data_IF_763639106135
#
_entry.id   IF_763639106135
#
_cell.length_a   1.000
_cell.length_b   1.000
_cell.length_c   1.000
_cell.angle_alpha   90.00
_cell.angle_beta   90.00
_cell.angle_gamma   90.00
#
_symmetry.space_group_name_H-M   'P 1'
#
loop_
_entity.id
_entity.type
_entity.pdbx_description
1 polymer ?
#
# COMPACT_ATOMS: atom_id res chain seq x y z
N UNK A 1 13.86 3.47 22.68
CA UNK A 1 13.50 4.61 21.96
C UNK A 1 12.91 6.49 22.69
N UNK A 2 13.56 7.15 22.60
CA UNK A 2 12.70 8.14 23.39
C UNK A 2 11.40 9.55 22.55
N UNK A 3 11.22 9.84 23.56
CA UNK A 3 9.58 10.75 22.08
C UNK A 3 9.94 11.71 22.91
N UNK A 4 10.10 12.77 22.42
CA UNK A 4 9.97 13.98 22.60
C UNK A 4 8.61 14.92 21.81
N UNK A 5 7.66 15.33 22.71
CA UNK A 5 6.45 16.28 22.67
C UNK A 5 7.12 17.71 22.37
N UNK A 6 6.00 18.63 22.19
CA UNK A 6 6.59 19.97 21.68
C UNK A 6 6.37 20.55 23.03
N UNK A 7 6.93 20.94 24.35
CA UNK A 7 7.50 21.71 24.96
C UNK A 7 8.69 21.99 24.15
N UNK A 8 9.05 23.44 23.85
CA UNK A 8 10.70 24.40 23.26
C UNK A 8 11.56 23.87 23.97
N UNK A 9 10.89 23.67 25.07
CA UNK A 9 12.23 23.13 26.48
C UNK A 9 12.81 21.71 26.14
N UNK A 10 12.08 21.28 25.32
CA UNK A 10 13.26 19.51 25.26
C UNK A 10 13.60 19.24 24.02
N UNK A 11 13.01 20.37 22.73
CA UNK A 11 13.28 19.42 21.50
C UNK A 11 12.81 21.35 20.43
N UNK A 12 14.21 21.44 19.72
CA UNK A 12 14.02 22.54 18.68
C UNK A 12 14.80 22.43 17.80
N UNK A 13 14.24 22.40 16.55
CA UNK A 13 15.23 22.57 15.04
C UNK A 13 15.48 23.87 14.58
N UNK A 14 16.84 23.75 14.13
CA UNK A 14 17.30 25.15 13.35
C UNK A 14 17.86 25.12 12.06
N UNK A 15 17.04 25.53 11.68
CA UNK A 15 17.42 25.59 9.77
C UNK A 15 18.30 25.86 9.06
N UNK A 16 18.71 26.94 9.84
CA UNK A 16 20.21 27.80 9.19
C UNK A 16 21.48 27.35 9.32
N UNK A 17 21.38 26.47 10.77
CA UNK A 17 22.41 25.51 10.85
C UNK A 17 22.73 24.20 10.38
N UNK A 18 21.20 23.68 10.62
CA UNK A 18 20.74 22.26 9.95
C UNK A 18 21.25 21.49 11.36
N UNK A 19 20.72 21.99 12.44
CA UNK A 19 20.94 21.55 13.62
C UNK A 19 19.92 21.20 14.69
N UNK A 20 20.01 20.16 15.25
CA UNK A 20 18.93 19.46 16.47
C UNK A 20 19.01 20.02 17.81
N UNK A 21 18.68 20.77 18.57
CA UNK A 21 19.02 21.13 20.20
C UNK A 21 17.90 20.33 20.82
N UNK A 22 18.25 19.42 21.85
CA UNK A 22 17.90 18.30 22.17
C UNK A 22 17.97 18.31 23.61
N UNK A 23 17.30 17.87 24.58
CA UNK A 23 17.68 18.32 26.33
C UNK A 23 17.73 16.82 26.36
N UNK A 24 18.92 16.54 27.00
CA UNK A 24 19.51 15.45 27.70
C UNK A 24 19.57 15.54 29.32
N UNK A 25 20.14 14.44 29.96
CA UNK A 25 20.19 14.00 31.05
C UNK A 25 20.87 14.91 32.15
N UNK A 26 21.95 15.71 31.40
CA UNK A 26 22.76 16.64 32.12
C UNK A 26 22.56 17.76 31.44
N UNK A 27 22.09 18.11 30.55
CA UNK A 27 22.45 19.58 29.07
C UNK A 27 21.59 18.99 27.73
N UNK A 28 20.97 20.92 27.45
CA UNK A 28 21.33 20.83 26.32
C UNK A 28 21.99 20.85 25.06
N UNK A 29 22.00 19.75 24.80
CA UNK A 29 22.53 19.31 23.33
C UNK A 29 22.52 20.00 21.87
N UNK A 30 23.18 20.49 21.24
CA UNK A 30 22.92 20.40 19.72
C UNK A 30 23.92 20.12 19.38
N UNK A 31 23.03 19.06 18.06
CA UNK A 31 23.70 17.97 17.18
C UNK A 31 23.53 18.46 15.77
N UNK A 32 24.44 18.27 15.11
CA UNK A 32 24.00 18.97 13.61
C UNK A 32 23.81 17.36 12.63
N UNK A 33 22.92 17.92 11.96
CA UNK A 33 22.31 16.46 11.50
C UNK A 33 22.75 16.03 10.17
N UNK A 34 22.57 15.34 9.60
CA UNK A 34 23.21 14.82 8.04
C UNK A 34 22.18 14.68 7.35
N UNK A 35 21.42 15.59 6.87
CA UNK A 35 19.99 15.45 6.03
C UNK A 35 20.65 15.84 4.21
N UNK A 36 19.99 14.79 3.65
CA UNK A 36 19.86 14.94 2.24
C UNK A 36 18.95 15.75 1.30
N UNK A 37 18.71 15.87 0.46
CA UNK A 37 18.02 17.00 -0.52
C UNK A 37 16.73 16.68 -0.13
N UNK A 38 15.79 15.87 -0.39
CA UNK A 38 14.18 14.89 0.30
C UNK A 38 14.18 15.18 1.64
N UNK A 39 14.92 15.67 2.91
CA UNK A 39 14.98 15.70 4.15
C UNK A 39 14.66 17.57 4.22
N UNK A 40 15.83 18.20 3.62
CA UNK A 40 15.98 19.62 3.56
C UNK A 40 15.05 20.45 2.90
N UNK A 41 13.98 20.14 1.88
CA UNK A 41 12.69 20.38 1.60
C UNK A 41 11.72 20.13 1.98
N UNK A 42 11.71 19.26 3.07
CA UNK A 42 10.50 18.84 3.64
C UNK A 42 10.66 19.31 5.15
N UNK A 43 11.84 20.18 5.94
CA UNK A 43 12.29 20.97 6.77
C UNK A 43 12.42 22.27 6.64
N UNK A 44 12.70 22.91 5.21
CA UNK A 44 12.38 23.95 4.71
C UNK A 44 10.74 25.08 5.21
N UNK A 45 10.78 25.78 5.72
CA UNK A 45 10.26 26.63 6.07
C UNK A 45 8.91 26.30 6.88
N UNK A 46 9.12 24.56 7.54
CA UNK A 46 8.75 23.99 8.09
C UNK A 46 8.26 24.23 9.79
N UNK A 47 7.39 23.77 10.26
CA UNK A 47 7.14 23.88 11.97
C UNK A 47 7.17 22.16 12.57
N UNK A 48 8.34 21.83 12.91
CA UNK A 48 8.37 20.65 13.53
C UNK A 48 7.39 20.58 14.78
N UNK A 49 6.65 19.33 14.89
CA UNK A 49 5.95 19.25 15.82
C UNK A 49 6.38 18.43 16.89
N UNK A 50 6.55 17.05 16.88
CA UNK A 50 7.44 16.53 17.77
C UNK A 50 8.98 15.85 17.74
N UNK A 51 9.67 14.98 17.93
CA UNK A 51 10.39 14.18 17.45
C UNK A 51 10.56 13.10 18.06
N UNK A 52 11.59 12.16 17.17
CA UNK A 52 11.80 10.78 18.51
C UNK A 52 13.14 10.90 17.76
N UNK A 53 13.97 10.06 18.85
CA UNK A 53 15.62 9.43 19.03
C UNK A 53 15.10 8.13 18.99
N UNK A 54 15.94 7.12 17.62
CA UNK A 54 16.08 6.32 17.77
C UNK A 54 17.18 5.69 17.92
N UNK A 55 18.11 5.11 18.50
CA UNK A 55 18.96 4.27 18.11
C UNK A 55 18.92 2.82 17.25
N UNK A 56 20.03 2.46 16.83
CA UNK A 56 19.61 1.29 15.71
C UNK A 56 21.82 1.40 15.36
N UNK A 57 21.42 0.47 16.07
CA UNK A 57 23.25 -0.33 16.05
C UNK A 57 23.75 0.46 16.94
N UNK A 58 25.05 1.37 15.86
CA UNK A 58 25.57 2.27 16.67
C UNK A 58 25.54 3.76 16.13
N UNK A 59 24.33 4.26 15.93
CA UNK A 59 23.82 5.16 14.80
C UNK A 59 22.99 5.80 15.61
N UNK A 60 22.80 6.62 15.72
CA UNK A 60 21.53 7.84 16.04
C UNK A 60 20.57 7.74 14.93
N UNK A 61 19.49 7.79 14.98
CA UNK A 61 18.50 8.82 14.54
C UNK A 61 17.35 9.49 14.70
N UNK A 62 17.29 10.82 14.34
CA UNK A 62 16.05 11.67 14.92
C UNK A 62 14.41 11.78 14.22
N UNK A 63 13.70 11.53 13.80
CA UNK A 63 12.37 11.46 13.44
C UNK A 63 11.90 12.90 13.29
N UNK A 64 11.92 13.50 12.79
CA UNK A 64 11.08 15.06 12.58
C UNK A 64 9.90 15.01 12.60
N UNK A 65 8.50 15.18 13.14
CA UNK A 65 7.42 15.67 12.42
C UNK A 65 6.85 16.82 11.86
N UNK A 66 6.63 16.86 10.97
CA UNK A 66 6.38 18.03 10.42
C UNK A 66 4.88 18.18 10.00
N UNK A 67 4.20 18.93 10.18
CA UNK A 67 2.77 19.09 9.47
C UNK A 67 2.59 19.87 8.27
N UNK A 68 1.99 19.26 7.42
CA UNK A 68 1.78 20.03 5.60
C UNK A 68 0.48 19.65 5.78
N UNK A 69 -0.11 20.67 5.40
CA UNK A 69 -1.87 20.87 4.55
C UNK A 69 -1.45 20.21 2.76
N UNK A 70 -2.58 19.30 2.95
CA UNK A 70 -2.74 18.64 1.65
C UNK A 70 -3.01 19.32 0.63
N UNK A 71 -2.58 19.49 -0.60
CA UNK A 71 -3.09 20.34 -1.80
C UNK A 71 -4.60 19.69 -1.67
N UNK A 72 -5.48 20.85 -1.95
CA UNK A 72 -7.00 20.76 -2.77
C UNK A 72 -7.01 19.19 -3.53
N UNK A 73 -8.23 18.87 -3.52
CA UNK A 73 -8.26 17.69 -4.52
C UNK A 73 -9.05 18.01 -5.41
N UNK A 74 -8.41 17.21 -6.57
CA UNK A 74 -8.89 18.00 -8.13
C UNK A 74 -9.93 16.67 -8.30
N UNK A 75 -10.53 17.66 -8.72
CA UNK A 75 -12.05 16.97 -9.10
C UNK A 75 -12.16 17.07 -10.71
N UNK A 76 -12.23 15.34 -10.39
CA UNK A 76 -11.99 15.06 -12.20
C UNK A 76 -12.97 14.01 -12.16
N UNK A 77 -13.47 13.68 -13.55
CA UNK A 77 -14.21 12.71 -14.37
C UNK A 77 -13.44 11.37 -14.73
N UNK A 78 -12.37 11.55 -14.90
CA UNK A 78 -11.25 10.28 -15.34
C UNK A 78 -10.96 9.26 -14.12
N UNK A 79 -10.89 8.14 -13.72
CA UNK A 79 -10.45 7.61 -12.95
C UNK A 79 -9.58 6.29 -13.60
N UNK A 80 -8.81 6.28 -12.40
CA UNK A 80 -7.47 5.17 -13.10
C UNK A 80 -7.78 3.93 -12.08
N UNK A 81 -8.55 3.12 -12.38
CA UNK A 81 -9.04 1.55 -11.76
C UNK A 81 -7.51 0.94 -11.56
N UNK A 82 -7.38 0.59 -10.41
CA UNK A 82 -6.31 -0.43 -10.22
C UNK A 82 -7.13 -1.78 -9.42
N UNK A 83 -6.69 -3.09 -10.10
CA UNK A 83 -6.66 -3.73 -9.62
C UNK A 83 -5.64 -4.56 -8.81
N UNK A 84 -5.58 -5.27 -7.40
CA UNK A 84 -4.85 -5.83 -6.53
C UNK A 84 -4.38 -7.30 -6.76
N UNK A 85 -3.90 -7.57 -7.15
CA UNK A 85 -3.84 -9.14 -7.76
C UNK A 85 -2.54 -9.93 -6.33
N UNK A 86 -2.63 -11.36 -5.92
CA UNK A 86 -1.54 -12.15 -5.50
C UNK A 86 -0.57 -12.31 -6.83
N UNK A 87 -0.68 -12.68 -8.36
CA UNK A 87 -0.05 -12.70 -9.08
C UNK A 87 1.06 -11.74 -9.50
N UNK A 88 -0.19 -10.81 -9.98
CA UNK A 88 0.54 -9.19 -10.28
C UNK A 88 -0.07 -8.51 -9.17
N UNK A 89 0.53 -7.93 -8.60
CA UNK A 89 0.44 -7.02 -7.16
C UNK A 89 -0.45 -5.59 -7.42
N UNK A 90 -0.53 -5.50 -8.68
CA UNK A 90 -1.81 -4.04 -9.21
C UNK A 90 -1.51 -4.31 -10.33
N UNK A 91 -2.83 -4.43 -11.37
CA UNK A 91 -3.18 -3.94 -12.64
C UNK A 91 -3.89 -3.13 -12.86
N UNK A 92 -3.57 -2.10 -13.86
CA UNK A 92 -4.34 -0.35 -13.97
C UNK A 92 -5.12 -0.45 -14.94
N UNK A 93 -6.20 0.19 -15.36
CA UNK A 93 -7.28 0.16 -16.38
C UNK A 93 -7.06 0.60 -17.72
N UNK A 94 -5.34 1.24 -17.35
CA UNK A 94 -4.71 2.31 -18.72
C UNK A 94 -4.01 0.52 -19.42
N UNK A 95 -3.60 -0.65 -18.73
CA UNK A 95 -3.19 -1.73 -19.10
C UNK A 95 -1.89 -1.95 -18.13
N UNK A 96 -1.19 -1.13 -17.09
CA UNK A 96 0.16 -1.55 -16.41
C UNK A 96 -0.09 -2.04 -16.24
N UNK A 97 1.14 -3.37 -15.46
CA UNK A 97 1.10 -4.13 -15.14
C UNK A 97 2.36 -4.24 -13.85
N UNK A 98 2.01 -4.64 -13.16
CA UNK A 98 2.66 -4.57 -11.43
C UNK A 98 3.17 -5.63 -11.28
N UNK A 99 4.16 -6.54 -11.94
CA UNK A 99 4.83 -7.92 -11.69
C UNK A 99 4.82 -8.15 -10.55
N UNK A 100 4.35 -9.79 -9.61
CA UNK A 100 4.93 -10.41 -8.43
C UNK A 100 5.65 -11.34 -8.51
N UNK A 101 6.42 -11.84 -9.59
CA UNK A 101 7.41 -12.84 -9.70
C UNK A 101 8.23 -12.68 -9.66
N UNK A 102 9.21 -11.80 -9.35
CA UNK A 102 10.06 -11.40 -8.09
C UNK A 102 10.23 -11.53 -6.88
N UNK A 103 9.20 -11.22 -6.19
CA UNK A 103 8.76 -10.78 -4.74
C UNK A 103 8.29 -12.13 -4.94
N UNK A 104 7.83 -13.17 -5.46
CA UNK A 104 7.04 -14.91 -5.20
C UNK A 104 8.17 -15.63 -5.28
N UNK A 105 9.61 -14.99 -6.11
CA UNK A 105 11.01 -15.69 -6.02
C UNK A 105 11.67 -15.84 -4.61
N UNK A 106 11.84 -14.48 -4.08
CA UNK A 106 12.30 -13.86 -2.52
C UNK A 106 11.44 -14.61 -1.89
N UNK A 107 10.04 -14.78 -1.98
CA UNK A 107 9.18 -15.11 -0.60
C UNK A 107 9.88 -17.08 -0.77
N UNK A 108 9.43 -17.64 -1.71
CA UNK A 108 9.86 -18.89 -1.78
C UNK A 108 11.52 -19.34 -1.61
N UNK A 109 12.24 -18.79 -1.85
CA UNK A 109 13.37 -18.70 -1.68
C UNK A 109 14.17 -18.61 0.35
N UNK A 110 13.71 -17.68 0.53
CA UNK A 110 13.08 -17.50 2.28
C UNK A 110 12.38 -18.93 2.64
N UNK A 111 11.33 -18.98 2.09
CA UNK A 111 10.49 -19.88 2.90
C UNK A 111 11.57 -21.09 3.04
N UNK A 112 12.09 -21.41 1.89
CA UNK A 112 12.74 -22.84 1.66
C UNK A 112 14.10 -22.94 3.20
N UNK A 113 14.63 -21.67 2.44
CA UNK A 113 16.18 -21.46 3.36
C UNK A 113 15.08 -21.53 5.33
N UNK A 114 13.85 -20.84 5.65
CA UNK A 114 13.64 -21.33 7.16
C UNK A 114 13.27 -22.77 7.33
N UNK A 115 12.21 -23.46 6.36
CA UNK A 115 12.04 -25.02 6.21
C UNK A 115 13.48 -25.42 6.52
N UNK A 116 14.72 -25.28 5.64
CA UNK A 116 16.05 -25.83 5.99
C UNK A 116 16.42 -25.91 7.50
N UNK A 117 16.67 -24.39 7.72
CA UNK A 117 17.10 -24.17 9.35
C UNK A 117 15.46 -24.90 10.37
N UNK A 118 14.64 -25.06 9.88
CA UNK A 118 13.78 -25.31 11.35
C UNK A 118 13.92 -26.72 10.79
N UNK A 119 14.35 -27.78 10.09
CA UNK A 119 14.86 -29.07 10.08
C UNK A 119 16.32 -29.11 10.75
N UNK A 120 17.07 -28.59 10.69
CA UNK A 120 18.41 -28.45 11.30
C UNK A 120 17.89 -28.55 12.51
N UNK A 121 17.23 -27.44 13.31
CA UNK A 121 17.34 -27.11 14.37
C UNK A 121 16.78 -28.30 15.40
N UNK A 122 15.91 -28.77 14.53
CA UNK A 122 15.08 -29.86 15.44
C UNK A 122 15.88 -31.27 15.52
N UNK A 123 16.60 -31.90 14.73
CA UNK A 123 17.50 -32.65 14.54
C UNK A 123 18.83 -32.49 15.44
N UNK A 124 19.11 -31.21 15.42
CA UNK A 124 19.96 -30.58 15.90
C UNK A 124 20.55 -30.31 17.95
N UNK A 125 22.00 -30.30 17.68
CA UNK A 125 22.59 -30.54 19.20
C UNK A 125 22.42 -28.80 19.65
N UNK A 126 22.42 -28.21 21.10
CA UNK A 126 22.37 -27.39 21.59
C UNK A 126 22.85 -26.08 20.80
N UNK A 127 24.25 -26.01 20.25
CA UNK A 127 25.00 -25.17 19.85
C UNK A 127 24.33 -25.11 18.53
N UNK A 128 23.93 -26.38 17.61
CA UNK A 128 23.48 -26.13 16.06
C UNK A 128 21.60 -25.50 16.02
N UNK A 129 20.97 -25.57 17.19
CA UNK A 129 19.80 -24.77 17.75
C UNK A 129 20.06 -23.61 17.68
N UNK A 130 20.99 -22.75 18.37
CA UNK A 130 21.83 -21.40 18.88
C UNK A 130 21.95 -20.50 17.21
N UNK A 131 22.88 -21.79 16.62
CA UNK A 131 23.03 -21.02 15.40
C UNK A 131 22.04 -20.68 14.40
N UNK A 132 21.23 -21.62 14.04
CA UNK A 132 19.74 -21.44 13.82
C UNK A 132 19.01 -20.61 14.17
N UNK A 133 19.25 -20.15 15.19
CA UNK A 133 18.18 -19.01 15.93
C UNK A 133 19.05 -18.04 15.54
N UNK A 134 20.11 -18.09 15.32
CA UNK A 134 21.04 -16.39 15.08
C UNK A 134 20.68 -16.24 13.81
N UNK A 135 20.86 -17.01 12.87
CA UNK A 135 20.69 -17.23 11.31
C UNK A 135 19.11 -16.85 11.08
N UNK A 136 18.34 -17.31 11.56
CA UNK A 136 16.72 -16.95 11.60
C UNK A 136 16.48 -15.10 11.60
N UNK A 137 17.35 -14.56 12.88
CA UNK A 137 17.14 -13.53 13.31
C UNK A 137 17.92 -12.50 12.43
N UNK A 138 18.81 -12.78 11.80
CA UNK A 138 19.58 -12.07 10.99
C UNK A 138 18.75 -11.99 9.45
N UNK A 139 17.93 -13.21 9.13
CA UNK A 139 17.24 -13.30 8.28
C UNK A 139 15.61 -12.52 8.07
N UNK A 140 15.09 -11.70 9.41
CA UNK A 140 14.23 -11.63 9.86
C UNK A 140 13.85 -10.01 9.57
N UNK A 141 13.02 -10.10 9.09
CA UNK A 141 12.01 -8.89 8.40
C UNK A 141 13.38 -8.57 7.04
N UNK A 142 13.54 -9.05 6.51
CA UNK A 142 14.09 -8.93 4.85
C UNK A 142 13.27 -8.93 3.97
N UNK A 143 12.58 -10.25 3.84
CA UNK A 143 10.93 -10.26 3.06
C UNK A 143 10.36 -9.12 3.13
N UNK A 144 9.85 -8.94 4.14
CA UNK A 144 9.10 -7.65 4.93
C UNK A 144 9.41 -6.06 3.88
N UNK A 145 10.82 -5.63 4.39
CA UNK A 145 11.39 -4.56 3.93
C UNK A 145 11.67 -4.60 2.15
N UNK A 146 11.92 -6.08 1.40
CA UNK A 146 11.47 -5.81 0.25
C UNK A 146 10.15 -5.75 -0.34
N UNK A 147 9.41 -5.92 0.29
CA UNK A 147 7.86 -6.04 -0.09
C UNK A 147 7.79 -5.11 0.21
N UNK A 148 7.95 -4.30 0.81
CA UNK A 148 7.26 -2.77 1.39
C UNK A 148 8.32 -1.41 0.58
N UNK A 149 9.32 -1.82 0.07
CA UNK A 149 10.14 -1.03 -1.05
C UNK A 149 9.48 -1.23 -2.45
N UNK A 150 8.59 -2.64 -2.56
CA UNK A 150 8.02 -2.51 -4.18
C UNK A 150 6.89 -2.37 -3.81
N UNK A 151 6.35 -2.63 -2.46
CA UNK A 151 4.88 -1.35 -2.72
C UNK A 151 5.34 0.24 -2.48
N UNK A 152 5.64 0.69 -1.82
CA UNK A 152 6.26 2.31 -2.13
C UNK A 152 6.27 2.29 -3.48
N UNK A 153 7.65 1.85 -4.24
CA UNK A 153 7.71 2.35 -5.65
C UNK A 153 5.99 2.33 -7.00
N UNK A 154 5.55 0.91 -6.17
CA UNK A 154 3.86 0.57 -6.99
C UNK A 154 2.92 2.10 -6.53
N UNK A 155 3.08 2.20 -5.61
CA UNK A 155 1.96 3.31 -4.97
C UNK A 155 2.71 4.23 -5.38
N UNK A 156 4.07 4.52 -5.79
CA UNK A 156 4.44 6.02 -6.47
C UNK A 156 4.07 6.28 -7.90
N UNK A 157 4.18 5.26 -8.55
CA UNK A 157 3.92 5.20 -9.63
C UNK A 157 2.96 5.01 -10.26
N UNK A 158 1.67 4.62 -9.77
CA UNK A 158 0.27 4.75 -9.73
C UNK A 158 -0.34 6.32 -9.23
N UNK A 159 -0.04 6.84 -8.55
CA UNK A 159 -0.23 8.23 -7.92
C UNK A 159 0.18 9.02 -9.04
N UNK A 160 2.06 9.14 -9.47
CA UNK A 160 2.31 9.71 -10.61
C UNK A 160 1.51 9.93 -11.52
N UNK A 161 1.26 8.41 -11.85
CA UNK A 161 0.39 8.72 -13.08
C UNK A 161 -0.84 9.47 -13.15
N UNK A 162 -1.62 8.80 -11.99
CA UNK A 162 -2.80 9.96 -11.89
C UNK A 162 -3.18 11.19 -11.60
N UNK A 163 -1.43 12.02 -11.51
CA UNK A 163 -1.33 13.07 -11.73
C UNK A 163 -1.19 13.70 -12.80
N UNK A 164 -0.63 12.54 -13.97
CA UNK A 164 -0.55 13.33 -15.42
C UNK A 164 -1.17 13.28 -16.15
N UNK A 165 -2.18 11.97 -15.89
CA UNK A 165 -4.07 12.33 -16.65
C UNK A 165 -5.03 12.98 -15.97
N UNK A 166 -4.69 13.78 -15.03
CA UNK A 166 -5.66 14.26 -13.94
C UNK A 166 -6.43 13.08 -13.78
N UNK A 167 -6.59 12.00 -13.32
CA UNK A 167 -7.42 11.17 -12.66
C UNK A 167 -7.59 11.20 -10.89
N UNK A 168 -8.61 10.23 -10.62
CA UNK A 168 -8.77 9.90 -9.49
C UNK A 168 -8.66 8.56 -9.32
N UNK A 169 -8.25 7.86 -8.38
CA UNK A 169 -7.62 6.45 -8.56
C UNK A 169 -8.84 5.72 -7.31
N UNK A 170 -9.45 4.63 -8.40
CA UNK A 170 -10.11 3.85 -7.58
C UNK A 170 -9.40 2.30 -7.24
N UNK A 171 -9.79 1.73 -5.84
CA UNK A 171 -9.65 0.49 -5.57
C UNK A 171 -10.82 -0.29 -4.81
N UNK A 172 -10.82 -1.50 -5.17
CA UNK A 172 -11.45 -2.60 -4.05
C UNK A 172 -11.30 -2.31 -3.25
N UNK A 173 -12.37 -2.74 -2.49
CA UNK A 173 -12.21 -2.82 -0.69
C UNK A 173 -12.34 -4.04 -0.42
N UNK A 174 -11.42 -4.44 -0.44
CA UNK A 174 -10.45 -5.86 0.42
C UNK A 174 -10.67 -6.17 1.09
N UNK A 175 -11.47 -5.31 2.27
CA UNK A 175 -11.29 -5.71 3.98
C UNK A 175 -12.49 -7.25 3.95
N UNK A 176 -11.61 -7.98 5.00
CA UNK A 176 -12.69 -9.53 5.19
C UNK A 176 -12.16 -10.23 4.33
N UNK A 177 -10.78 -10.54 3.25
CA UNK A 177 -10.67 -11.13 2.28
C UNK A 177 -10.32 -12.48 3.15
N UNK A 178 -9.26 -12.24 4.23
CA UNK A 178 -8.31 -13.60 4.82
C UNK A 178 -8.94 -14.11 5.80
N UNK A 179 -10.42 -13.32 6.37
CA UNK A 179 -10.61 -14.34 7.19
C UNK A 179 -11.99 -15.28 6.43
N UNK A 180 -12.44 -14.80 5.33
CA UNK A 180 -12.40 -15.74 4.66
C UNK A 180 -12.11 -16.69 3.81
N UNK A 181 -10.86 -16.76 3.79
CA UNK A 181 -9.72 -17.42 3.06
C UNK A 181 -9.51 -18.22 4.08
N UNK A 182 -8.86 -17.90 5.53
CA UNK A 182 -8.33 -19.04 6.28
C UNK A 182 -9.62 -19.55 6.50
N UNK A 183 -10.80 -19.42 6.65
CA UNK A 183 -11.84 -20.50 7.22
C UNK A 183 -11.82 -21.58 5.64
N UNK A 184 -12.37 -21.27 4.37
CA UNK A 184 -12.70 -22.23 3.40
C UNK A 184 -11.33 -22.94 2.39
N UNK A 185 -10.35 -22.23 2.95
CA UNK A 185 -9.04 -22.54 1.54
C UNK A 185 -7.99 -23.45 2.39
N UNK A 186 -8.05 -24.31 1.01
CA UNK A 186 -6.17 -25.30 1.23
C UNK A 186 -5.25 -24.31 2.18
N UNK A 187 -4.31 -25.27 2.49
CA UNK A 187 -3.19 -24.51 3.14
C UNK A 187 -2.34 -23.71 2.13
N UNK A 188 -1.70 -23.90 1.10
CA UNK A 188 -1.18 -23.51 0.09
C UNK A 188 -2.10 -22.41 -0.73
N UNK A 189 -2.90 -22.20 -0.29
CA UNK A 189 -3.56 -20.57 -0.89
C UNK A 189 -4.09 -19.65 0.24
N UNK A 190 -4.37 -20.33 1.98
CA UNK A 190 -3.75 -19.68 2.94
C UNK A 190 -3.05 -18.22 2.91
N UNK A 191 -1.87 -19.53 3.03
CA UNK A 191 -0.45 -18.87 2.35
C UNK A 191 -0.05 -17.55 1.98
N UNK A 192 -0.53 -17.90 0.54
CA UNK A 192 -0.46 -17.12 -0.44
C UNK A 192 -1.33 -15.37 -0.25
N UNK A 193 -2.45 -15.39 0.36
CA UNK A 193 -3.21 -14.49 1.00
C UNK A 193 -2.88 -13.62 1.99
N UNK A 194 -2.77 -14.93 2.90
CA UNK A 194 -1.79 -13.79 4.34
C UNK A 194 -0.45 -13.48 4.16
N UNK A 195 0.32 -14.27 2.74
CA UNK A 195 1.66 -13.22 2.78
C UNK A 195 1.55 -12.10 1.20
N UNK A 196 0.10 -12.06 1.32
CA UNK A 196 -0.19 -11.05 0.22
C UNK A 196 -0.41 -9.41 1.06
N UNK A 197 0.67 -8.85 0.63
CA UNK A 197 0.73 -6.91 1.55
C UNK A 197 -0.14 -6.26 0.77
N UNK A 198 -2.09 -6.05 0.40
CA UNK A 198 -2.23 -5.84 -0.37
C UNK A 198 -3.06 -4.41 0.26
N UNK A 199 -3.40 -4.14 1.99
CA UNK A 199 -3.41 -3.62 3.07
C UNK A 199 -2.50 -2.38 3.10
N UNK A 200 -1.00 -2.90 3.31
CA UNK A 200 -0.16 -1.81 3.04
C UNK A 200 0.09 -1.19 1.70
N UNK A 201 -0.37 -1.69 0.84
CA UNK A 201 0.27 -1.25 -0.50
C UNK A 201 -1.30 0.30 -0.68
N UNK A 202 -2.71 -0.23 0.12
CA UNK A 202 -3.68 0.53 -0.10
C UNK A 202 -3.29 1.96 0.76
N UNK A 203 -2.20 1.54 2.10
CA UNK A 203 -2.36 2.59 2.83
C UNK A 203 -1.50 3.65 2.28
N UNK A 204 -0.39 2.72 1.44
CA UNK A 204 0.49 3.83 0.66
C UNK A 204 0.36 4.43 -0.34
N UNK A 205 -0.91 4.30 -1.38
CA UNK A 205 -2.01 4.39 -2.26
C UNK A 205 -2.59 5.87 -1.37
N UNK A 206 -3.41 5.90 -0.09
CA UNK A 206 -3.62 6.69 0.59
C UNK A 206 -2.85 7.48 0.96
N UNK A 207 -2.13 7.75 1.65
CA UNK A 207 -1.00 8.98 2.25
C UNK A 207 -0.40 9.20 1.11
N UNK A 208 0.10 8.84 -0.09
CA UNK A 208 0.83 9.48 -1.47
C UNK A 208 -0.29 9.94 -1.88
N UNK A 209 -1.64 9.47 -2.36
CA UNK A 209 -2.47 10.49 -3.02
C UNK A 209 -3.05 11.64 -2.71
N UNK A 210 -3.31 11.30 -0.88
CA UNK A 210 -3.71 12.42 -0.43
C UNK A 210 -2.44 13.57 -0.30
N UNK A 211 -1.72 12.97 -0.21
CA UNK A 211 -0.03 14.21 -0.38
C UNK A 211 0.11 14.97 -2.00
N UNK A 212 -0.50 14.38 -3.04
CA UNK A 212 -0.52 14.25 -3.80
C UNK A 212 -1.81 15.03 -4.52
N UNK A 213 -2.61 15.79 -3.77
CA UNK A 213 -4.06 16.33 -4.13
C UNK A 213 -4.78 15.22 -5.15
N UNK A 214 -4.52 13.57 -5.21
CA UNK A 214 -5.13 12.85 -6.02
C UNK A 214 -6.53 12.56 -5.45
N UNK A 215 -7.42 12.38 -5.85
CA UNK A 215 -8.28 11.77 -4.72
C UNK A 215 -8.60 10.20 -4.67
N UNK A 216 -8.55 9.45 -4.36
CA UNK A 216 -8.85 8.25 -3.56
C UNK A 216 -9.87 7.42 -3.58
N UNK A 217 -11.02 6.17 -4.21
CA UNK A 217 -12.53 6.09 -4.18
C UNK A 217 -11.95 4.40 -3.78
N UNK A 218 -12.83 3.81 -2.80
CA UNK A 218 -13.27 2.34 -2.78
C UNK A 218 -14.50 2.03 -3.45
N UNK A 219 -14.51 1.09 -4.11
CA UNK A 219 -15.55 0.10 -4.60
C UNK A 219 -15.92 -1.08 -4.00
N UNK A 220 -17.09 -1.26 -3.87
CA UNK A 220 -17.28 -2.77 -3.88
C UNK A 220 -16.87 -4.18 -4.58
N UNK A 221 -16.08 -4.64 -3.83
CA UNK A 221 -15.32 -5.58 -5.11
C UNK A 221 -16.34 -6.93 -5.47
N UNK A 222 -17.46 -6.66 -5.07
CA UNK A 222 -18.62 -8.04 -5.83
C UNK A 222 -18.89 -7.45 -7.36
N UNK A 223 -18.67 -8.87 -8.04
CA UNK A 223 -19.20 -9.04 -9.37
C UNK A 223 -17.75 -8.42 -10.28
N UNK A 224 -16.71 -7.67 -10.03
CA UNK A 224 -16.05 -7.08 -10.51
C UNK A 224 -15.25 -7.71 -11.51
N UNK A 225 -14.41 -9.02 -10.85
CA UNK A 225 -14.00 -9.90 -11.53
C UNK A 225 -14.79 -11.21 -12.45
N UNK A 226 -16.26 -10.76 -12.47
CA UNK A 226 -16.98 -11.78 -13.22
C UNK A 226 -17.88 -11.09 -14.43
N UNK A 227 -17.56 -9.38 -14.05
CA UNK A 227 -18.41 -9.10 -15.33
C UNK A 227 -17.29 -8.07 -16.02
N UNK A 228 -18.14 -8.09 -17.58
CA UNK A 228 -17.25 -7.80 -18.59
C UNK A 228 -17.73 -6.19 -18.87
N UNK A 229 -15.96 -5.28 -19.07
CA UNK A 229 -16.13 -4.23 -18.89
C UNK A 229 -16.62 -3.39 -20.15
N UNK A 230 -16.24 -4.43 -21.24
CA UNK A 230 -17.68 -3.87 -22.73
C UNK A 230 -18.47 -4.10 -22.70
N UNK A 231 -19.32 -5.04 -22.37
CA UNK A 231 -20.71 -4.55 -22.09
C UNK A 231 -21.56 -4.92 -20.60
N UNK A 232 -20.98 -5.37 -19.60
CA UNK A 232 -21.66 -5.32 -18.24
C UNK A 232 -22.40 -6.77 -18.45
N UNK A 233 -22.00 -7.77 -18.95
CA UNK A 233 -22.89 -8.94 -18.67
C UNK A 233 -22.20 -9.81 -18.07
N UNK A 234 -22.34 -11.04 -17.50
CA UNK A 234 -21.46 -11.73 -16.88
C UNK A 234 -20.41 -12.91 -18.02
N UNK A 235 -19.06 -12.60 -17.26
CA UNK A 235 -18.15 -13.63 -18.47
C UNK A 235 -17.82 -14.56 -17.28
N UNK A 236 -16.70 -15.70 -18.39
CA UNK A 236 -16.10 -16.72 -17.64
C UNK A 236 -14.85 -16.50 -17.27
N UNK A 237 -14.34 -16.51 -16.23
CA UNK A 237 -12.47 -16.34 -15.62
C UNK A 237 -12.08 -17.55 -15.63
N UNK A 238 -11.00 -17.90 -16.17
CA UNK A 238 -10.06 -19.37 -15.96
C UNK A 238 -8.93 -18.21 -15.24
N UNK A 239 -8.47 -17.87 -14.48
CA UNK A 239 -7.19 -17.80 -14.05
C UNK A 239 -6.65 -16.64 -14.52
N UNK A 240 -6.02 -16.39 -15.49
CA UNK A 240 -5.45 -14.85 -15.83
C UNK A 240 -6.61 -14.95 -17.43
N UNK A 241 -7.08 -15.54 -17.82
CA UNK A 241 -7.71 -15.13 -18.95
C UNK A 241 -9.33 -14.90 -18.62
N UNK A 242 -9.99 -13.85 -19.45
CA UNK A 242 -11.27 -14.25 -19.24
C UNK A 242 -12.24 -13.87 -20.56
N UNK A 243 -13.51 -14.53 -20.77
CA UNK A 243 -14.41 -14.36 -21.83
C UNK A 243 -15.49 -14.46 -21.80
N UNK A 244 -16.69 -13.47 -22.68
CA UNK A 244 -17.93 -12.86 -22.45
C UNK A 244 -18.46 -13.90 -23.59
N UNK A 245 -19.01 -14.45 -23.05
CA UNK A 245 -19.83 -15.15 -24.13
C UNK A 245 -21.19 -13.94 -24.94
N UNK A 246 -21.27 -13.07 -24.43
CA UNK A 246 -22.37 -12.51 -24.84
C UNK A 246 -21.99 -11.07 -25.97
N UNK A 247 -20.89 -10.41 -25.95
CA UNK A 247 -20.09 -9.31 -26.48
C UNK A 247 -19.18 -10.07 -27.36
N UNK A 248 -18.55 -11.58 -26.72
CA UNK A 248 -17.56 -12.23 -27.88
C UNK A 248 -16.23 -11.17 -26.98
N UNK A 249 -16.12 -10.90 -26.13
CA UNK A 249 -14.50 -9.76 -25.74
C UNK A 249 -13.84 -11.34 -24.75
N UNK A 250 -12.15 -11.38 -25.20
CA UNK A 250 -11.54 -11.78 -24.50
C UNK A 250 -10.05 -10.96 -24.20
N UNK A 251 -9.36 -11.35 -23.31
CA UNK A 251 -8.26 -10.52 -23.28
C UNK A 251 -8.00 -10.93 -21.19
N UNK A 252 -7.07 -10.35 -21.05
CA UNK A 252 -6.66 -10.56 -19.38
C UNK A 252 -7.77 -10.13 -18.52
N UNK A 253 -8.05 -10.89 -17.71
CA UNK A 253 -8.38 -11.04 -16.11
C UNK A 253 -9.06 -9.84 -15.30
N UNK A 254 -7.51 -9.74 -14.98
CA UNK A 254 -7.23 -8.47 -14.32
C UNK A 254 -7.10 -6.77 -15.03
N UNK A 255 -6.86 -7.21 -16.33
CA UNK A 255 -7.18 -5.54 -17.06
C UNK A 255 -8.59 -5.51 -17.19
N UNK A 256 -9.87 -6.30 -17.29
CA UNK A 256 -11.38 -6.75 -17.27
C UNK A 256 -11.71 -6.28 -15.71
N UNK A 257 -11.09 -6.49 -14.59
CA UNK A 257 -11.06 -6.15 -13.33
C UNK A 257 -11.07 -4.57 -13.14
N UNK A 258 -9.56 -4.17 -13.47
CA UNK A 258 -9.43 -2.79 -13.51
C UNK A 258 -10.39 -1.97 -14.53
N UNK A 259 -10.35 -2.67 -15.68
CA UNK A 259 -12.13 -1.48 -16.03
C UNK A 259 -13.11 -1.14 -15.06
N UNK A 260 -13.11 -2.37 -14.76
CA UNK A 260 -15.14 -2.03 -13.89
C UNK A 260 -14.56 -1.67 -12.77
N UNK A 261 -13.67 -1.78 -12.23
CA UNK A 261 -13.28 -0.56 -11.01
C UNK A 261 -13.31 0.33 -11.18
N UNK A 262 -12.34 0.93 -12.37
CA UNK A 262 -12.34 2.62 -13.19
C UNK A 262 -13.79 2.62 -13.37
N UNK A 263 -14.61 2.15 -13.85
CA UNK A 263 -16.30 2.24 -14.40
C UNK A 263 -16.83 2.60 -12.55
N UNK A 264 -17.43 1.57 -11.59
CA UNK A 264 -17.42 2.26 -10.77
C UNK A 264 -16.94 3.54 -9.60
N UNK A 265 -15.40 3.44 -9.58
CA UNK A 265 -15.04 4.36 -9.19
C UNK A 265 -15.70 6.00 -9.75
N UNK A 266 -16.06 5.93 -11.07
CA UNK A 266 -16.99 7.28 -11.86
C UNK A 266 -18.22 7.66 -11.29
N UNK A 267 -19.00 6.50 -9.92
CA UNK A 267 -20.03 6.97 -9.50
C UNK A 267 -20.33 7.01 -8.13
N UNK A 268 -18.92 6.77 -7.88
CA UNK A 268 -18.74 6.90 -5.72
C UNK A 268 -18.91 8.30 -5.47
N UNK A 269 -18.97 9.31 -6.14
CA UNK A 269 -18.74 10.82 -5.53
C UNK A 269 -19.60 11.63 -6.24
N UNK A 270 -20.51 11.21 -6.67
CA UNK A 270 -21.49 12.22 -7.52
C UNK A 270 -22.95 12.28 -6.44
N UNK A 271 -22.82 14.12 -6.58
CA UNK A 271 -23.86 14.37 -5.64
C UNK A 271 -25.52 14.10 -6.29
N UNK A 272 -26.52 13.41 -5.57
CA UNK A 272 -27.72 13.15 -6.56
C UNK A 272 -28.39 11.77 -6.11
N UNK A 273 -27.28 10.62 -5.89
CA UNK A 273 -27.43 9.50 -5.83
C UNK A 273 -27.65 8.41 -7.03
N UNK A 274 -28.18 7.59 -6.90
CA UNK A 274 -28.65 6.66 -8.34
C UNK A 274 -28.99 7.35 -9.53
N UNK A 275 -29.28 8.52 -9.76
CA UNK A 275 -30.61 8.77 -10.75
C UNK A 275 -29.79 9.12 -12.45
N UNK A 276 -29.78 8.43 -12.87
CA UNK A 276 -29.09 8.56 -14.56
C UNK A 276 -28.30 6.81 -14.83
N UNK A 277 -28.44 5.98 -14.47
CA UNK A 277 -27.79 4.48 -14.69
C UNK A 277 -28.40 3.69 -15.98
N UNK A 278 -27.18 4.40 -17.04
CA UNK A 278 -27.11 2.76 -17.99
C UNK A 278 -26.14 1.57 -17.60
N UNK A 279 -26.56 1.27 -16.38
CA UNK A 279 -26.47 -0.41 -16.14
C UNK A 279 -24.72 -0.70 -15.78
N UNK A 280 -24.30 -0.85 -14.76
CA UNK A 280 -23.69 -1.95 -13.89
C UNK A 280 -24.47 -3.00 -13.61
N UNK A 281 -25.83 -2.95 -14.13
CA UNK A 281 -27.22 -3.22 -14.01
C UNK A 281 -27.85 -3.08 -11.96
N UNK A 282 -27.68 -1.75 -12.37
CA UNK A 282 -27.71 -0.30 -11.29
C UNK A 282 -26.69 -0.23 -10.25
N UNK A 283 -25.06 -0.12 -10.31
CA UNK A 283 -24.29 0.26 -9.17
C UNK A 283 -24.38 -0.82 -7.75
N UNK A 284 -24.88 -1.78 -8.03
CA UNK A 284 -25.79 -3.23 -6.96
C UNK A 284 -26.32 -2.15 -5.60
N UNK A 285 -27.55 -2.31 -6.10
CA UNK A 285 -28.51 -1.76 -4.83
C UNK A 285 -28.13 -0.95 -3.81
N UNK A 286 -27.04 0.00 -3.72
CA UNK A 286 -27.18 0.77 -2.88
C UNK A 286 -25.91 0.69 -1.47
N UNK A 287 -24.99 0.05 -1.71
CA UNK A 287 -23.54 0.04 -1.09
C UNK A 287 -22.59 0.32 -1.76
N UNK A 288 -22.75 2.11 -1.82
CA UNK A 288 -21.01 2.54 -1.50
C UNK A 288 -20.86 3.51 -0.65
N UNK A 289 -19.66 2.91 -0.24
CA UNK A 289 -19.02 3.43 1.26
C UNK A 289 -17.89 3.77 0.58
N UNK A 290 -18.41 5.48 0.61
CA UNK A 290 -17.54 6.00 0.92
C UNK A 290 -16.07 5.94 1.66
N UNK A 291 -14.79 6.61 1.44
CA UNK A 291 -13.85 5.81 2.15
C UNK A 291 -14.43 6.61 3.79
N UNK A 292 -14.98 6.62 4.67
CA UNK A 292 -15.10 7.87 5.90
C UNK A 292 -13.62 7.77 6.25
N UNK A 293 -13.19 9.20 5.85
CA UNK A 293 -12.02 9.63 6.55
C UNK A 293 -12.41 10.07 8.33
N UNK A 294 -12.13 9.31 8.91
CA UNK A 294 -12.68 9.63 10.60
C UNK A 294 -11.34 10.99 10.54
N UNK A 295 -11.58 12.25 10.84
CA UNK A 295 -11.31 12.99 11.59
C UNK A 295 -11.26 12.65 12.90
N UNK A 296 -10.38 12.33 13.88
CA UNK A 296 -10.22 12.20 15.41
C UNK A 296 -11.38 12.82 15.81
#
# INVERSE_FOLDING_TARGET
MISFSKPSRIFAFREKDEEVSVTLLRSRQRIKLVLGDYQRTRLKDSKPTSATLCKKGSEYYINIQVKSEAPEQIHVDTVLGVDLGITDIAVTSEGQKFGGKTIKLIKNHYASMRAVLQQKAVKGTRSSRRRCRELQQRLSGKEARYQRQINHEISKAIVTRAQEIPAKIALEDLTGIREGVNQKAGKNHRRKVNGWAFYQLKEFLSYKALAAGVPLVLVDPAYTSQTCHQCGEHGIRNGKSFKCPVCGWSGDADFNGAKNIAFLGRYVDRPGGSEGLPSIKAVLSGLLKAPVFRPE
#
